data_IF_415557850041
#
_entry.id   IF_415557850041
#
_cell.length_a   1.000
_cell.length_b   1.000
_cell.length_c   1.000
_cell.angle_alpha   90.00
_cell.angle_beta   90.00
_cell.angle_gamma   90.00
#
_symmetry.space_group_name_H-M   'P 1'
#
loop_
_entity.id
_entity.type
_entity.pdbx_description
1 polymer ?
#
# COMPACT_ATOMS: atom_id res chain seq x y z
N UNK A 1 9.91 18.75 -10.34
CA UNK A 1 8.07 18.21 -10.88
C UNK A 1 7.75 19.23 -11.46
N UNK A 2 6.96 19.34 -12.39
CA UNK A 2 6.53 20.82 -12.85
C UNK A 2 5.20 20.81 -12.11
N UNK A 3 5.21 22.18 -11.67
CA UNK A 3 3.84 22.35 -10.85
C UNK A 3 2.31 22.01 -11.09
N UNK A 4 2.33 21.51 -12.63
CA UNK A 4 1.26 20.75 -13.07
C UNK A 4 0.94 19.37 -12.51
N UNK A 5 1.68 18.98 -11.67
CA UNK A 5 1.89 17.70 -11.13
C UNK A 5 1.23 17.73 -9.90
N UNK A 6 1.39 18.57 -8.77
CA UNK A 6 1.23 18.39 -7.27
C UNK A 6 -0.16 19.33 -6.96
N UNK A 7 -1.15 19.04 -7.00
CA UNK A 7 -2.06 19.34 -6.62
C UNK A 7 -1.82 20.36 -5.48
N UNK A 8 -2.54 21.57 -4.98
CA UNK A 8 -2.42 22.36 -3.87
C UNK A 8 -3.97 23.03 -3.57
N UNK A 9 -3.96 24.03 -2.32
CA UNK A 9 -5.44 23.75 -1.42
C UNK A 9 -6.53 23.22 -1.64
N UNK A 10 -7.54 23.31 -2.40
CA UNK A 10 -8.77 22.81 -2.43
C UNK A 10 -8.99 22.03 -2.85
N UNK A 11 -7.94 22.05 -4.30
CA UNK A 11 -7.41 20.58 -5.26
C UNK A 11 -6.87 19.27 -4.85
N UNK A 12 -6.00 19.67 -3.74
CA UNK A 12 -5.37 18.45 -3.15
C UNK A 12 -6.42 17.89 -1.89
N UNK A 13 -7.22 18.88 -1.46
CA UNK A 13 -8.26 18.35 -0.31
C UNK A 13 -9.25 17.18 -0.77
N UNK A 14 -9.22 17.60 -2.56
CA UNK A 14 -10.34 16.81 -3.39
C UNK A 14 -9.98 15.49 -3.28
N UNK A 15 -8.73 15.77 -3.87
CA UNK A 15 -7.53 15.07 -4.37
C UNK A 15 -7.66 13.91 -3.94
N UNK A 16 -7.11 14.14 -2.44
CA UNK A 16 -6.82 13.32 -0.94
C UNK A 16 -8.04 12.52 -0.51
N UNK A 17 -9.53 12.99 -1.16
CA UNK A 17 -10.47 12.50 -0.61
C UNK A 17 -11.01 11.48 -1.25
N UNK A 18 -10.95 11.73 -2.45
CA UNK A 18 -11.22 10.79 -3.50
C UNK A 18 -10.03 9.63 -3.60
N UNK A 19 -8.63 9.50 -3.10
CA UNK A 19 -7.84 9.16 -3.23
C UNK A 19 -8.05 7.75 -1.68
N UNK A 20 -8.07 8.45 -0.85
CA UNK A 20 -8.89 7.94 0.38
C UNK A 20 -10.00 7.18 0.34
N UNK A 21 -10.97 7.48 -0.28
CA UNK A 21 -12.39 6.25 -0.68
C UNK A 21 -12.22 5.09 -1.06
N UNK A 22 -11.38 5.76 -2.17
CA UNK A 22 -10.68 4.70 -3.21
C UNK A 22 -9.71 3.46 -2.49
N UNK A 23 -9.03 3.69 -1.54
CA UNK A 23 -8.21 2.89 -1.01
C UNK A 23 -9.02 2.20 0.48
N UNK A 24 -9.95 2.86 0.92
CA UNK A 24 -10.42 2.38 1.97
C UNK A 24 -11.83 0.98 1.30
N UNK A 25 -12.15 1.53 0.24
CA UNK A 25 -12.79 0.68 -0.66
C UNK A 25 -12.70 -0.68 -0.55
N UNK A 26 -11.05 -0.93 -1.43
CA UNK A 26 -10.56 -1.49 -1.76
C UNK A 26 -10.27 -2.38 -0.68
N UNK A 27 -9.74 -1.88 0.61
CA UNK A 27 -9.21 -2.60 1.58
C UNK A 27 -10.45 -3.32 2.75
N UNK A 28 -11.54 -2.74 2.56
CA UNK A 28 -13.04 -3.32 2.93
C UNK A 28 -13.70 -4.40 2.64
N UNK A 29 -13.31 -4.62 0.77
CA UNK A 29 -13.44 -5.73 0.13
C UNK A 29 -12.79 -6.61 0.40
N UNK A 30 -11.20 -6.21 0.14
CA UNK A 30 -10.29 -7.28 0.16
C UNK A 30 -10.75 -8.29 1.51
N UNK A 31 -10.97 -7.10 2.73
CA UNK A 31 -11.31 -7.79 4.63
C UNK A 31 -12.51 -8.26 4.37
N UNK A 32 -13.35 -8.33 3.09
CA UNK A 32 -14.92 -9.20 3.54
C UNK A 32 -15.89 -8.01 4.71
N UNK A 33 -15.47 -6.68 5.14
CA UNK A 33 -16.07 -5.90 6.36
C UNK A 33 -15.87 -4.36 6.40
N UNK A 34 -16.14 -3.75 6.90
CA UNK A 34 -15.53 -2.07 6.73
C UNK A 34 -14.97 -2.19 8.01
N UNK A 35 -14.14 -0.64 7.22
CA UNK A 35 -13.10 -0.40 8.61
C UNK A 35 -13.60 0.17 9.61
N UNK A 36 -12.92 0.44 10.73
CA UNK A 36 -13.11 1.45 11.54
C UNK A 36 -12.77 2.73 11.14
N UNK A 37 -13.92 3.73 11.73
CA UNK A 37 -13.59 5.18 11.51
C UNK A 37 -12.22 5.61 11.54
N UNK A 38 -11.51 6.52 10.01
CA UNK A 38 -10.64 6.86 10.44
C UNK A 38 -8.90 5.64 10.43
N UNK A 39 -9.31 4.77 9.59
CA UNK A 39 -8.10 4.20 9.69
C UNK A 39 -6.85 4.84 9.01
N UNK A 40 -5.73 4.72 9.52
CA UNK A 40 -4.25 5.19 9.20
C UNK A 40 -3.92 3.84 8.05
N UNK A 41 -3.92 4.85 7.04
CA UNK A 41 -3.23 4.44 5.59
C UNK A 41 -1.86 4.65 5.27
N UNK A 42 -1.43 3.34 5.48
CA UNK A 42 0.22 3.33 5.20
C UNK A 42 0.39 2.56 3.53
N UNK A 43 1.62 3.49 3.06
CA UNK A 43 2.12 2.75 1.92
C UNK A 43 3.68 2.62 1.40
N UNK A 44 4.00 1.49 0.98
CA UNK A 44 4.97 1.56 0.18
C UNK A 44 5.19 1.15 -1.31
N UNK A 45 5.81 1.39 -1.73
CA UNK A 45 5.77 1.37 -3.12
C UNK A 45 7.39 0.97 -4.54
N UNK A 46 7.51 1.10 -5.56
CA UNK A 46 8.44 0.85 -5.77
C UNK A 46 8.95 -0.20 -6.71
N UNK A 47 10.18 -0.66 -7.00
CA UNK A 47 10.78 -1.83 -8.09
C UNK A 47 10.45 -3.55 -6.93
N UNK A 48 10.02 -4.27 -7.51
CA UNK A 48 10.22 -5.22 -6.47
C UNK A 48 11.28 -6.27 -6.43
N UNK A 49 11.73 -5.60 -5.45
CA UNK A 49 12.97 -5.95 -4.91
C UNK A 49 12.92 -6.53 -3.42
N UNK A 50 12.52 -7.82 -3.22
CA UNK A 50 12.02 -8.08 -1.29
C UNK A 50 12.59 -7.47 -0.18
N UNK A 51 14.09 -7.84 -0.50
CA UNK A 51 15.20 -8.36 0.66
C UNK A 51 15.61 -6.27 0.56
N UNK A 52 16.07 -5.56 -0.47
CA UNK A 52 16.50 -4.27 -1.08
C UNK A 52 15.63 -3.29 -0.90
N UNK A 53 14.44 -3.73 -0.77
CA UNK A 53 13.72 -2.57 -0.30
C UNK A 53 13.34 -2.71 0.90
N UNK A 54 13.60 -3.48 1.88
CA UNK A 54 13.53 -3.83 3.32
C UNK A 54 11.79 -3.91 3.08
N UNK A 55 11.01 -4.73 1.98
CA UNK A 55 9.90 -5.18 2.90
C UNK A 55 9.85 -6.37 3.64
N UNK A 56 10.66 -6.91 3.95
CA UNK A 56 10.69 -8.11 4.92
C UNK A 56 10.89 -7.29 6.37
N UNK A 57 11.57 -6.46 6.65
CA UNK A 57 11.44 -5.52 7.85
C UNK A 57 10.58 -5.24 7.82
N UNK A 58 9.89 -4.12 6.94
CA UNK A 58 8.13 -3.76 6.86
C UNK A 58 6.89 -5.28 7.27
N UNK A 59 6.93 -5.87 6.83
CA UNK A 59 6.07 -6.78 6.87
C UNK A 59 6.23 -7.08 8.91
N UNK A 60 7.96 -7.37 9.09
CA UNK A 60 8.02 -8.24 10.38
C UNK A 60 7.42 -7.03 11.03
N UNK A 61 7.68 -5.86 10.85
CA UNK A 61 7.26 -4.18 11.53
C UNK A 61 5.66 -4.25 11.89
N UNK A 62 5.13 -4.54 11.22
CA UNK A 62 3.54 -5.05 10.82
C UNK A 62 2.93 -6.48 11.46
N UNK A 63 3.65 -7.27 11.48
CA UNK A 63 3.55 -8.36 12.45
C UNK A 63 3.57 -8.23 13.98
N UNK A 64 4.52 -7.31 14.20
CA UNK A 64 4.65 -6.69 15.67
C UNK A 64 3.59 -5.82 15.92
N UNK A 65 3.59 -5.09 15.36
CA UNK A 65 2.37 -3.88 15.37
C UNK A 65 0.87 -4.62 16.05
N UNK A 66 0.37 -5.75 14.72
CA UNK A 66 -0.39 -6.53 15.24
C UNK A 66 -0.19 -7.33 16.38
N UNK A 67 0.62 -7.32 17.26
CA UNK A 67 0.68 -8.07 18.30
C UNK A 67 0.51 -7.31 19.75
N UNK A 68 0.76 -6.00 19.29
CA UNK A 68 0.05 -5.18 20.50
C UNK A 68 -1.08 -5.45 21.21
N UNK A 69 -1.37 -5.13 22.16
CA UNK A 69 -2.31 -4.89 23.14
C UNK A 69 -3.35 -3.85 22.92
N UNK A 70 -2.73 -2.81 22.03
CA UNK A 70 -3.35 -1.67 21.76
C UNK A 70 -3.15 -0.92 21.22
N UNK A 71 -4.42 -0.45 19.98
CA UNK A 71 -4.20 0.51 18.75
C UNK A 71 -5.02 0.95 19.11
N UNK A 72 -5.08 2.22 18.62
CA UNK A 72 -6.22 3.32 18.97
C UNK A 72 -6.81 3.24 17.32
N UNK A 73 -5.97 3.09 16.03
CA UNK A 73 -6.74 3.05 15.20
C UNK A 73 -6.48 1.81 14.43
N UNK A 74 -7.42 0.99 13.73
CA UNK A 74 -6.74 0.75 12.46
C UNK A 74 -6.01 0.69 11.25
N UNK A 75 -4.61 0.00 10.84
CA UNK A 75 -3.77 0.56 10.23
C UNK A 75 -3.85 -0.61 9.08
N UNK A 76 -4.15 0.09 8.03
CA UNK A 76 -3.69 -0.30 6.02
C UNK A 76 -2.45 -0.29 5.76
N UNK A 77 -1.82 -1.16 5.59
CA UNK A 77 -0.88 -1.28 4.77
C UNK A 77 -0.81 -1.41 2.91
N UNK A 78 -0.49 -0.90 1.96
CA UNK A 78 -0.46 -1.34 0.71
C UNK A 78 0.82 -1.30 0.43
N UNK A 79 1.44 -2.62 -0.32
CA UNK A 79 2.53 -2.70 -0.98
C UNK A 79 2.16 -2.98 -2.28
N UNK A 80 2.74 -1.70 -2.75
CA UNK A 80 2.22 -1.41 -4.06
C UNK A 80 3.65 -1.56 -5.17
N UNK A 81 4.03 -2.43 -5.34
CA UNK A 81 5.10 -3.56 -6.03
C UNK A 81 4.95 -4.24 -7.12
N UNK A 82 5.05 -3.35 -8.38
CA UNK A 82 4.52 -4.63 -9.61
C UNK A 82 5.23 -5.67 -9.94
N UNK A 83 4.56 -7.01 -10.03
CA UNK A 83 5.39 -8.31 -10.08
C UNK A 83 4.36 -8.98 -11.50
N UNK A 84 5.22 -9.78 -11.84
CA UNK A 84 4.38 -10.67 -12.97
C UNK A 84 3.03 -11.11 -12.22
N UNK A 85 2.04 -10.83 -12.61
CA UNK A 85 0.25 -11.01 -12.45
C UNK A 85 -0.44 -11.93 -13.52
N UNK A 86 -1.31 -12.60 -13.51
CA UNK A 86 -2.34 -12.60 -14.50
C UNK A 86 -3.53 -11.81 -14.48
N UNK A 87 -3.28 -10.57 -13.83
CA UNK A 87 -4.53 -9.89 -13.90
C UNK A 87 -5.34 -9.25 -12.57
N UNK A 88 -6.05 -8.62 -12.47
CA UNK A 88 -6.57 -8.50 -11.10
C UNK A 88 -7.86 -9.22 -10.76
N UNK A 89 -8.53 -9.39 -9.47
CA UNK A 89 -8.76 -10.40 -8.98
C UNK A 89 -10.56 -9.92 -9.88
N UNK A 90 -10.88 -10.97 -10.39
CA UNK A 90 -12.49 -10.51 -11.27
C UNK A 90 -13.75 -10.46 -10.22
N UNK A 91 -13.38 -11.55 -9.01
CA UNK A 91 -14.62 -11.28 -7.59
C UNK A 91 -14.59 -9.85 -7.23
N UNK A 92 -13.22 -9.10 -7.10
CA UNK A 92 -13.10 -8.23 -6.44
C UNK A 92 -13.58 -6.56 -7.44
N UNK A 93 -13.07 -6.63 -8.45
CA UNK A 93 -13.54 -6.32 -9.54
C UNK A 93 -15.09 -5.64 -9.50
N UNK A 94 -15.78 -6.97 -9.56
CA UNK A 94 -17.34 -6.97 -9.45
C UNK A 94 -17.50 -6.75 -8.29
N UNK A 95 -16.97 -6.74 -7.06
CA UNK A 95 -17.86 -6.28 -5.97
C UNK A 95 -17.63 -4.68 -5.80
N UNK A 96 -16.62 -4.29 -6.17
CA UNK A 96 -15.96 -2.72 -6.17
C UNK A 96 -17.10 -1.92 -7.22
N UNK A 97 -17.44 -2.37 -8.42
CA UNK A 97 -18.66 -2.03 -9.66
C UNK A 97 -20.01 -1.96 -8.73
N UNK A 98 -20.33 -3.37 -8.35
CA UNK A 98 -21.63 -3.41 -7.53
C UNK A 98 -21.56 -4.05 -6.06
N UNK A 99 -21.20 -3.39 -5.14
CA UNK A 99 -21.29 -4.20 -3.78
C UNK A 99 -22.21 -5.63 -2.97
N UNK A 100 -23.24 -5.79 -4.48
CA UNK A 100 -24.18 -6.46 -4.07
C UNK A 100 -23.43 -7.94 -4.03
N UNK A 101 -22.62 -7.78 -5.07
CA UNK A 101 -21.90 -8.86 -5.61
C UNK A 101 -21.08 -9.68 -4.42
N UNK A 102 -21.12 -10.93 -4.38
CA UNK A 102 -19.85 -11.81 -3.59
C UNK A 102 -18.94 -11.42 -3.78
N UNK A 103 -17.53 -11.56 -3.48
CA UNK A 103 -16.55 -11.97 -3.16
C UNK A 103 -16.51 -13.31 -2.84
N UNK A 104 -15.76 -13.77 -3.58
CA UNK A 104 -15.23 -15.33 -3.53
C UNK A 104 -14.63 -15.49 -2.99
N UNK A 105 -14.22 -16.92 -2.09
CA UNK A 105 -13.81 -16.87 -0.74
C UNK A 105 -12.06 -17.42 -1.15
N UNK A 106 -11.36 -16.25 -1.74
CA UNK A 106 -10.14 -16.52 -2.08
C UNK A 106 -8.94 -16.74 -0.95
N UNK A 107 -8.24 -17.47 -1.11
CA UNK A 107 -7.54 -17.95 -0.36
C UNK A 107 -6.46 -17.00 0.17
N UNK A 108 -6.33 -15.84 -1.20
CA UNK A 108 -5.46 -15.16 -0.32
C UNK A 108 -6.18 -13.47 -0.60
N UNK A 109 -7.06 -13.35 0.62
CA UNK A 109 -7.98 -12.00 0.19
C UNK A 109 -7.46 -10.88 0.22
N UNK A 110 -6.27 -10.05 0.87
CA UNK A 110 -5.89 -9.37 0.99
C UNK A 110 -4.93 -8.96 -0.58
N UNK A 111 -4.57 -9.79 -1.39
CA UNK A 111 -3.98 -9.46 -2.83
C UNK A 111 -5.11 -9.22 -3.82
N UNK A 112 -4.57 -8.10 -4.46
CA UNK A 112 -5.81 -7.42 -5.45
C UNK A 112 -5.84 -8.01 -6.75
N UNK A 113 -4.64 -8.93 -7.38
CA UNK A 113 -4.11 -9.39 -8.33
C UNK A 113 -3.35 -10.81 -7.76
N UNK A 114 -3.62 -11.96 -9.17
CA UNK A 114 -3.31 -13.40 -8.77
C UNK A 114 -2.03 -13.18 -9.46
N UNK A 115 -0.80 -13.20 -8.50
CA UNK A 115 0.28 -13.52 -9.45
C UNK A 115 0.41 -14.71 -10.63
N UNK A 116 1.88 -15.33 -10.82
CA UNK A 116 1.64 -16.15 -11.75
C UNK A 116 2.44 -17.30 -10.87
N UNK A 117 2.86 -16.96 -9.63
CA UNK A 117 3.34 -18.01 -8.87
C UNK A 117 2.74 -17.50 -7.19
N UNK A 118 1.74 -17.56 -6.96
CA UNK A 118 1.29 -17.22 -5.46
C UNK A 118 2.13 -17.57 -4.62
N UNK A 119 2.29 -19.08 -4.74
CA UNK A 119 2.40 -19.52 -3.32
C UNK A 119 4.10 -19.54 -2.77
N UNK A 120 4.94 -19.11 -4.16
CA UNK A 120 6.30 -18.75 -3.83
C UNK A 120 6.85 -17.65 -3.66
N UNK A 121 6.08 -16.48 -3.71
CA UNK A 121 6.08 -15.19 -3.50
C UNK A 121 6.47 -14.94 -2.09
N UNK A 122 7.51 -14.27 -1.88
CA UNK A 122 7.95 -13.50 -0.56
C UNK A 122 6.92 -13.03 0.22
N UNK A 123 6.12 -11.40 -0.25
CA UNK A 123 5.48 -11.33 0.09
C UNK A 123 4.12 -12.14 0.36
N UNK A 124 3.56 -12.89 -0.37
CA UNK A 124 2.50 -13.71 -0.15
C UNK A 124 2.87 -14.71 0.83
N UNK A 125 4.31 -15.60 1.06
CA UNK A 125 4.94 -16.22 2.53
C UNK A 125 4.59 -15.54 3.55
N UNK A 126 5.33 -14.09 3.41
CA UNK A 126 5.37 -13.65 4.90
C UNK A 126 4.19 -13.17 5.63
N UNK A 127 2.85 -13.11 4.48
CA UNK A 127 1.38 -12.76 5.12
C UNK A 127 0.72 -13.59 5.65
N UNK A 128 0.63 -14.67 4.66
CA UNK A 128 -0.07 -15.98 4.73
C UNK A 128 0.29 -16.83 5.72
N UNK A 129 -0.65 -17.16 6.76
CA UNK A 129 -0.32 -17.90 7.98
C UNK A 129 -0.25 -17.16 9.19
N UNK A 130 -0.13 -15.62 8.85
CA UNK A 130 0.67 -14.20 9.91
C UNK A 130 -0.52 -13.86 10.44
N UNK A 131 -0.45 -12.67 11.78
CA UNK A 131 -1.84 -12.01 11.84
C UNK A 131 -1.98 -11.07 10.85
N UNK A 132 -1.43 -10.35 10.05
CA UNK A 132 -1.46 -9.58 8.90
C UNK A 132 -2.57 -10.54 8.24
N UNK A 133 -2.95 -11.82 8.11
CA UNK A 133 -3.56 -12.30 6.81
C UNK A 133 -5.18 -12.80 7.81
N UNK A 134 -5.09 -12.02 9.12
CA UNK A 134 -6.30 -12.25 10.04
C UNK A 134 -7.09 -11.17 9.47
N UNK A 135 -8.17 -10.90 9.13
CA UNK A 135 -9.36 -10.33 9.08
C UNK A 135 -9.98 -9.52 10.24
N UNK A 136 -9.64 -9.99 11.46
CA UNK A 136 -10.07 -9.29 12.75
C UNK A 136 -8.90 -8.59 13.60
N UNK A 137 -7.57 -8.61 12.79
CA UNK A 137 -6.68 -7.75 13.08
C UNK A 137 -6.91 -6.67 13.40
N UNK A 138 -6.14 -5.59 13.46
CA UNK A 138 -6.65 -4.28 13.65
C UNK A 138 -5.09 -3.93 12.78
N UNK A 139 -4.23 -4.64 12.52
CA UNK A 139 -3.21 -4.13 11.41
C UNK A 139 -3.39 -5.11 10.57
N UNK A 140 -3.55 -4.37 8.71
CA UNK A 140 -4.27 -5.32 7.39
C UNK A 140 -2.64 -5.27 6.75
N UNK A 141 -2.33 -5.71 5.54
CA UNK A 141 -1.93 -5.68 4.60
C UNK A 141 -2.99 -5.90 3.07
N UNK A 142 -2.68 -5.03 2.37
CA UNK A 142 -3.25 -4.79 0.74
C UNK A 142 -1.77 -5.20 -0.02
N UNK A 143 -1.88 -6.55 -1.08
CA UNK A 143 -0.63 -6.33 -1.79
C UNK A 143 -1.17 -5.65 -3.21
N UNK A 144 -0.68 -4.77 -3.90
CA UNK A 144 -0.79 -4.90 -5.29
C UNK A 144 0.16 -4.90 -6.32
N UNK A 145 0.08 -6.12 -6.38
CA UNK A 145 1.15 -6.40 -7.53
C UNK A 145 1.28 -6.27 -9.18
N UNK A 146 0.37 -4.75 -8.92
CA UNK A 146 0.82 -4.66 -10.50
C UNK A 146 1.08 -2.90 -10.40
N UNK A 147 1.43 -2.70 -11.51
CA UNK A 147 1.65 -1.02 -12.26
C UNK A 147 0.27 -0.30 -12.11
N UNK A 148 0.51 0.73 -11.26
CA UNK A 148 -0.48 1.88 -11.16
C UNK A 148 -0.54 2.91 -12.34
N UNK A 149 -1.24 2.59 -13.01
CA UNK A 149 -1.03 3.09 -14.61
C UNK A 149 -2.57 3.85 -15.62
N UNK A 150 -3.22 3.46 -14.28
CA UNK A 150 -4.41 4.16 -14.90
C UNK A 150 -5.99 2.72 -15.04
N UNK A 151 -5.14 1.47 -15.69
CA UNK A 151 -5.54 0.77 -15.80
C UNK A 151 -5.51 -0.91 -15.47
N UNK A 152 -5.37 -0.32 -14.06
CA UNK A 152 -4.66 -1.46 -13.50
C UNK A 152 -6.10 -2.88 -12.89
N UNK A 153 -7.37 -2.41 -13.51
CA UNK A 153 -8.83 -3.15 -13.04
C UNK A 153 -9.03 -2.77 -12.09
N UNK A 154 -8.43 -2.71 -10.63
CA UNK A 154 -9.20 -2.23 -9.45
C UNK A 154 -9.17 -1.15 -8.89
N UNK A 155 -7.97 -0.14 -9.29
CA UNK A 155 -8.10 0.96 -8.91
C UNK A 155 -8.70 2.27 -9.67
N UNK A 156 -8.02 1.76 -10.86
CA UNK A 156 -8.21 2.47 -12.08
C UNK A 156 -7.22 4.26 -12.12
N UNK A 157 -6.60 3.93 -11.36
CA UNK A 157 -5.99 5.52 -11.07
C UNK A 157 -4.52 5.13 -11.08
N UNK A 158 -3.68 6.09 -11.29
CA UNK A 158 -2.24 6.56 -11.09
C UNK A 158 -1.22 6.50 -9.77
N UNK A 159 -0.39 5.68 -9.65
CA UNK A 159 0.41 5.74 -8.07
C UNK A 159 0.05 7.15 -7.33
N UNK A 160 0.28 8.12 -8.22
CA UNK A 160 0.39 9.32 -7.48
C UNK A 160 -1.03 10.24 -7.24
N UNK A 161 -2.22 9.94 -7.92
CA UNK A 161 -3.35 9.90 -7.59
C UNK A 161 -3.72 9.18 -5.70
N UNK A 162 -3.35 7.97 -6.21
CA UNK A 162 -3.81 6.88 -4.64
C UNK A 162 -2.77 7.56 -3.25
N UNK A 163 -1.09 8.52 -4.14
CA UNK A 163 -0.35 8.55 -3.06
C UNK A 163 -0.78 9.52 -2.03
N UNK A 164 -1.53 10.42 -2.42
CA UNK A 164 -2.24 11.30 -1.86
C UNK A 164 -3.36 11.30 -0.64
N UNK A 165 -3.97 10.19 -0.98
CA UNK A 165 -5.26 9.65 0.07
C UNK A 165 -4.01 8.97 1.72
N UNK A 166 -3.12 8.82 1.50
CA UNK A 166 -2.11 7.72 2.24
C UNK A 166 -1.97 9.06 3.46
N UNK A 167 -1.52 8.51 4.28
CA UNK A 167 -0.99 8.92 5.86
C UNK A 167 0.59 9.02 6.17
N UNK A 168 1.12 8.24 5.49
CA UNK A 168 2.39 7.76 5.66
C UNK A 168 2.98 7.17 4.58
N UNK A 169 4.22 7.48 4.20
CA UNK A 169 5.06 6.40 3.22
C UNK A 169 6.36 5.46 4.33
N UNK A 170 6.67 4.32 3.86
CA UNK A 170 7.22 3.63 4.28
C UNK A 170 8.50 2.97 3.34
N UNK A 171 9.80 3.25 3.78
CA UNK A 171 10.75 2.85 2.29
C UNK A 171 12.33 2.20 3.14
N UNK A 172 12.01 1.72 3.96
CA UNK A 172 12.91 0.79 4.83
C UNK A 172 14.33 0.02 4.12
N UNK A 173 14.46 0.63 2.80
CA UNK A 173 15.38 -0.09 2.01
C UNK A 173 16.86 -0.24 2.69
N UNK A 174 17.32 -1.37 2.31
CA UNK A 174 18.83 -1.48 2.55
C UNK A 174 20.01 -1.02 1.89
N UNK A 175 19.60 -0.90 0.59
CA UNK A 175 20.54 0.45 -0.30
C UNK A 175 19.55 0.92 -1.39
N UNK A 176 19.67 2.00 -1.79
CA UNK A 176 19.23 3.02 -2.93
C UNK A 176 20.03 4.03 -3.06
N UNK A 177 20.64 4.21 -4.60
CA UNK A 177 21.62 5.16 -4.98
C UNK A 177 20.68 6.59 -4.27
N UNK A 178 19.68 6.78 -4.29
CA UNK A 178 19.09 8.13 -4.60
C UNK A 178 17.93 7.48 -3.35
N UNK A 179 16.91 7.15 -4.21
CA UNK A 179 15.42 6.95 -3.40
C UNK A 179 14.54 8.38 -3.70
N UNK A 180 13.85 7.87 -5.12
CA UNK A 180 13.17 9.03 -5.66
C UNK A 180 11.87 9.02 -4.64
N UNK A 181 11.04 7.75 -4.47
CA UNK A 181 9.54 7.33 -3.90
C UNK A 181 9.43 8.15 -2.38
N UNK A 182 10.55 8.22 -1.43
CA UNK A 182 9.93 9.00 -0.50
C UNK A 182 10.55 10.56 -1.02
N UNK A 183 10.97 10.77 -1.32
CA UNK A 183 11.02 12.24 -2.22
C UNK A 183 10.02 12.79 -3.02
N UNK A 184 9.30 11.91 -3.68
CA UNK A 184 7.87 12.20 -4.32
C UNK A 184 7.00 12.37 -3.42
N UNK A 185 6.85 11.38 -2.28
CA UNK A 185 5.77 11.37 -1.16
C UNK A 185 6.01 12.95 -0.80
N UNK A 186 7.01 13.39 -0.23
CA UNK A 186 6.90 14.32 0.29
C UNK A 186 6.98 15.65 -0.39
N UNK A 187 6.79 15.55 -1.82
CA UNK A 187 6.24 16.33 -3.25
C UNK A 187 5.17 17.35 -2.92
N UNK A 188 4.06 15.33 -2.99
CA UNK A 188 2.56 15.05 -2.56
C UNK A 188 2.46 15.59 -1.38
N UNK A 189 2.96 15.83 -0.11
CA UNK A 189 2.42 16.51 1.16
C UNK A 189 2.39 15.26 2.01
N UNK A 190 2.59 14.19 1.57
CA UNK A 190 2.51 12.99 2.48
C UNK A 190 3.96 12.43 3.42
N UNK A 191 3.85 12.29 4.33
CA UNK A 191 4.77 12.31 5.31
C UNK A 191 5.70 10.77 5.06
N UNK A 192 7.04 10.95 5.17
CA UNK A 192 7.68 9.53 4.64
C UNK A 192 8.58 9.09 6.06
N UNK A 193 8.97 8.01 5.88
CA UNK A 193 10.11 7.41 6.68
C UNK A 193 11.22 6.71 5.72
N UNK A 194 12.47 6.87 5.42
CA UNK A 194 13.20 6.43 4.91
C UNK A 194 14.67 6.06 5.79
N UNK A 195 15.38 5.34 5.39
CA UNK A 195 16.91 5.14 6.05
C UNK A 195 18.22 5.74 5.71
N UNK A 196 18.80 5.96 6.23
CA UNK A 196 20.10 6.88 5.79
C UNK A 196 20.89 5.93 4.87
N UNK A 197 20.82 4.36 4.74
CA UNK A 197 21.31 3.55 3.36
C UNK A 197 20.89 4.04 2.01
N UNK A 198 19.74 4.93 2.31
CA UNK A 198 19.06 5.69 1.10
C UNK A 198 19.74 6.75 0.78
N UNK A 199 20.23 7.27 -0.09
CA UNK A 199 21.15 8.22 -0.54
C UNK A 199 20.29 9.84 -0.61
N UNK A 200 18.80 9.79 -0.30
CA UNK A 200 18.06 10.70 -0.19
C UNK A 200 17.65 11.09 1.70
N UNK A 201 17.98 9.72 2.22
CA UNK A 201 17.67 9.84 3.95
C UNK A 201 18.62 10.18 4.53
N UNK A 202 20.15 9.49 3.81
CA UNK A 202 21.70 10.36 3.93
C UNK A 202 21.80 11.69 3.84
N UNK A 203 21.63 12.12 2.94
CA UNK A 203 21.03 13.97 2.31
C UNK A 203 20.54 14.59 3.48
N UNK A 204 18.68 13.68 4.08
CA UNK A 204 18.05 14.99 4.64
C UNK A 204 19.11 14.76 6.16
N UNK A 205 19.31 13.51 6.74
CA UNK A 205 20.49 13.47 7.87
C UNK A 205 21.77 14.49 7.67
N UNK A 206 22.10 14.77 7.10
CA UNK A 206 23.17 15.59 7.15
C UNK A 206 23.23 16.93 7.03
N UNK A 207 21.65 16.94 6.99
CA UNK A 207 21.21 18.43 7.06
C UNK A 207 20.76 19.32 8.46
N UNK A 208 20.65 18.17 9.12
CA UNK A 208 20.26 18.70 10.63
C UNK A 208 21.90 19.22 10.94
#
# INVERSE_FOLDING_TARGET
FEDDFVWQGDDYRVKREEARTALIAVAEACLGRKLQDDPLIVGTSGRYEFRNKGLDVLLEGMKRLAGLERLDREVVLYVMVPAANRGARADLQKHLQDPSQPIDGSQWPWATHYLENMQWDPIVRAIDGSPLADPASKVHVIFVPSYLDDRDGIFDKSYYELLVGMDLTLFPSYYEPWGYTPLESIAFSVPTVTTTLAGFGLWIDRRE
#
